data_IF_806371401074
#
_entry.id   IF_806371401074
#
_cell.length_a   1.000
_cell.length_b   1.000
_cell.length_c   1.000
_cell.angle_alpha   90.00
_cell.angle_beta   90.00
_cell.angle_gamma   90.00
#
_symmetry.space_group_name_H-M   'P 1'
#
loop_
_entity.id
_entity.type
_entity.pdbx_description
1 polymer ?
#
# COMPACT_ATOMS: atom_id res chain seq x y z
N UNK A 1 6.49 3.87 24.55
CA UNK A 1 5.53 3.16 24.70
C UNK A 1 5.38 2.08 26.06
N UNK A 2 4.53 2.11 26.93
CA UNK A 2 4.99 0.79 27.76
C UNK A 2 3.90 -0.13 27.47
N UNK A 3 4.73 -1.08 27.57
CA UNK A 3 3.18 -2.57 27.19
C UNK A 3 3.52 -3.43 28.65
N UNK A 4 2.21 -3.50 29.06
CA UNK A 4 2.11 -4.74 30.34
C UNK A 4 2.13 -5.95 29.63
N UNK A 5 2.54 -7.42 30.65
CA UNK A 5 2.20 -8.69 30.02
C UNK A 5 1.33 -9.47 31.37
N UNK A 6 0.13 -10.26 30.93
CA UNK A 6 -0.46 -10.81 31.95
C UNK A 6 -0.60 -12.41 31.28
N UNK A 7 -0.28 -12.96 32.61
CA UNK A 7 -0.47 -14.64 32.28
C UNK A 7 -2.46 -15.08 31.85
N UNK A 8 -2.61 -16.25 31.37
CA UNK A 8 -3.70 -16.62 31.55
C UNK A 8 -4.02 -17.46 31.93
N UNK A 9 -4.82 -18.41 32.16
CA UNK A 9 -5.07 -19.90 32.50
C UNK A 9 -4.40 -20.89 31.46
N UNK A 10 -4.00 -20.33 30.30
CA UNK A 10 -3.56 -21.51 29.29
C UNK A 10 -2.40 -21.14 29.17
N UNK A 11 -1.09 -21.89 29.73
CA UNK A 11 0.37 -21.67 29.61
C UNK A 11 1.37 -21.33 28.39
N UNK A 12 -0.01 -21.70 27.54
CA UNK A 12 0.49 -21.24 26.09
C UNK A 12 -0.02 -20.57 25.36
N UNK A 13 -1.05 -19.48 26.50
CA UNK A 13 -1.17 -18.18 26.16
C UNK A 13 -0.92 -16.80 26.74
N UNK A 14 -0.26 -15.56 26.27
CA UNK A 14 0.10 -14.88 27.22
C UNK A 14 -1.17 -13.71 26.64
N UNK A 15 -1.28 -12.57 27.42
CA UNK A 15 -1.94 -11.42 27.70
C UNK A 15 -1.09 -10.11 27.44
N UNK A 16 -1.21 -9.58 26.13
CA UNK A 16 -0.29 -7.83 25.92
C UNK A 16 -1.36 -6.72 26.30
N UNK A 17 -0.89 -5.94 26.84
CA UNK A 17 -1.70 -4.77 27.42
C UNK A 17 -0.93 -3.87 26.68
N UNK A 18 -1.41 -2.87 25.53
CA UNK A 18 -0.22 -1.94 24.80
C UNK A 18 -0.85 -0.25 26.04
N UNK A 19 -1.83 -0.48 26.78
CA UNK A 19 -2.24 1.50 27.15
C UNK A 19 -3.14 1.58 26.60
N UNK A 20 -3.53 1.46 25.24
CA UNK A 20 -4.35 2.17 24.48
C UNK A 20 -4.71 1.38 23.42
N UNK A 21 -6.14 1.58 22.56
CA UNK A 21 -6.81 0.96 21.72
C UNK A 21 -6.37 0.02 20.72
N UNK A 22 -6.95 -0.98 20.60
CA UNK A 22 -5.70 -2.38 19.93
C UNK A 22 -7.08 -2.91 18.69
N UNK A 23 -8.53 -2.84 18.96
CA UNK A 23 -9.15 -2.93 17.72
C UNK A 23 -10.50 -1.86 17.66
N UNK A 24 -10.91 -1.46 16.65
CA UNK A 24 -12.38 -0.92 16.84
C UNK A 24 -13.16 -1.83 16.00
N UNK A 25 -13.86 -2.84 17.07
CA UNK A 25 -15.02 -3.58 17.02
C UNK A 25 -15.10 -4.45 17.53
N UNK A 26 -15.42 -5.61 17.29
CA UNK A 26 -15.54 -7.03 17.93
C UNK A 26 -14.32 -7.81 17.81
N UNK A 27 -14.15 -8.47 18.19
CA UNK A 27 -12.54 -9.40 18.65
C UNK A 27 -12.28 -9.96 17.56
N UNK A 28 -11.35 -9.86 16.56
CA UNK A 28 -10.49 -10.83 15.39
C UNK A 28 -9.40 -11.81 15.90
N UNK A 29 -9.61 -12.50 15.42
CA UNK A 29 -9.30 -14.12 15.56
C UNK A 29 -7.64 -14.67 14.23
N UNK A 30 -6.89 -14.55 14.43
CA UNK A 30 -6.10 -14.80 13.64
C UNK A 30 -5.03 -16.73 13.76
N UNK A 31 -5.22 -17.24 13.05
CA UNK A 31 -4.59 -18.91 13.39
C UNK A 31 -3.20 -19.47 12.21
N UNK A 32 -3.72 -18.30 11.09
CA UNK A 32 -2.64 -19.07 10.26
C UNK A 32 -1.90 -17.64 9.41
N UNK A 33 -0.72 -17.72 8.41
CA UNK A 33 -1.71 -16.64 7.40
C UNK A 33 -2.12 -16.28 6.58
N UNK A 34 -3.42 -17.19 6.29
CA UNK A 34 -4.05 -16.98 5.66
C UNK A 34 -5.07 -16.26 5.64
N UNK A 35 -5.16 -15.25 6.60
CA UNK A 35 -6.47 -14.57 7.07
C UNK A 35 -5.78 -13.38 7.89
N UNK A 36 -4.70 -13.06 6.93
CA UNK A 36 -3.48 -11.72 8.08
C UNK A 36 -4.17 -10.53 7.29
N UNK A 37 -4.79 -10.44 6.29
CA UNK A 37 -5.05 -9.39 5.73
C UNK A 37 -5.58 -8.11 6.18
N UNK A 38 -6.42 -8.28 7.61
CA UNK A 38 -6.94 -7.45 8.06
C UNK A 38 -6.17 -6.58 9.03
N UNK A 39 -4.63 -7.09 9.39
CA UNK A 39 -3.96 -6.45 10.43
C UNK A 39 -2.52 -6.02 10.26
N UNK A 40 -2.02 -5.20 9.97
CA UNK A 40 -0.56 -5.16 10.02
C UNK A 40 -0.26 -5.52 11.09
N UNK A 41 -1.12 -4.74 12.68
CA UNK A 41 -0.24 -5.75 13.96
C UNK A 41 -0.30 -6.91 14.05
N UNK A 42 -1.17 -7.85 13.10
CA UNK A 42 -1.72 -9.13 13.26
C UNK A 42 -0.32 -10.19 12.96
N UNK A 43 0.03 -9.04 11.44
CA UNK A 43 1.48 -9.62 10.18
C UNK A 43 2.65 -9.91 10.95
N UNK A 44 2.50 -8.57 11.80
CA UNK A 44 4.09 -8.39 12.22
C UNK A 44 4.48 -9.63 13.66
N UNK A 45 3.23 -9.79 14.34
CA UNK A 45 3.40 -10.60 15.31
C UNK A 45 3.44 -11.61 14.89
N UNK A 46 2.51 -12.59 13.80
CA UNK A 46 2.46 -13.55 13.23
C UNK A 46 3.65 -13.92 12.67
N UNK A 47 4.75 -13.08 12.84
CA UNK A 47 6.06 -12.98 11.70
C UNK A 47 7.01 -13.73 12.54
N UNK A 48 6.51 -13.62 13.90
CA UNK A 48 7.52 -14.32 15.00
C UNK A 48 7.77 -15.55 14.93
N UNK A 49 8.89 -16.19 14.89
CA UNK A 49 8.61 -17.93 14.74
C UNK A 49 8.40 -18.22 16.38
N UNK A 50 7.41 -19.03 16.15
CA UNK A 50 6.81 -20.05 17.09
C UNK A 50 5.29 -19.53 17.40
N UNK A 51 4.93 -18.37 17.16
CA UNK A 51 3.60 -17.54 17.20
C UNK A 51 2.60 -18.71 16.56
N UNK A 52 1.37 -18.58 16.77
CA UNK A 52 0.45 -20.06 15.89
C UNK A 52 -0.73 -19.29 16.22
N UNK A 53 -1.52 -18.45 17.03
CA UNK A 53 -2.31 -17.74 16.45
C UNK A 53 -2.14 -16.17 17.75
N UNK A 54 -2.91 -15.26 16.75
CA UNK A 54 -3.37 -13.83 18.09
C UNK A 54 -5.12 -13.56 17.89
N UNK A 55 -5.28 -13.27 18.94
CA UNK A 55 -6.86 -12.46 19.06
C UNK A 55 -6.67 -10.92 19.66
N UNK A 56 -7.26 -10.02 18.49
CA UNK A 56 -7.10 -8.95 19.19
C UNK A 56 -8.17 -8.44 19.59
N UNK A 57 -8.83 -8.05 20.74
CA UNK A 57 -9.51 -7.13 21.60
C UNK A 57 -9.39 -5.90 21.42
N UNK A 58 -10.58 -5.11 22.40
CA UNK A 58 -10.31 -3.86 21.59
C UNK A 58 -8.93 -2.59 22.49
N UNK A 59 -8.73 -3.88 23.73
CA UNK A 59 -7.83 -2.96 24.43
C UNK A 59 -6.58 -4.30 24.67
N UNK A 60 -6.65 -5.10 24.34
CA UNK A 60 -5.55 -6.24 24.77
C UNK A 60 -5.40 -7.50 23.35
N UNK A 61 -4.20 -7.65 23.83
CA UNK A 61 -3.40 -8.73 22.30
C UNK A 61 -3.42 -10.16 22.98
N UNK A 62 -4.23 -11.09 22.72
CA UNK A 62 -3.95 -12.49 23.38
C UNK A 62 -2.98 -12.89 22.09
N UNK A 63 -2.16 -13.90 22.79
CA UNK A 63 -0.68 -14.42 21.59
C UNK A 63 -0.85 -16.10 22.02
N UNK A 64 -0.81 -17.02 21.10
CA UNK A 64 -0.78 -18.42 21.73
C UNK A 64 0.83 -18.68 21.32
N UNK A 65 1.39 -19.41 21.63
CA UNK A 65 2.37 -20.18 21.20
C UNK A 65 2.75 -21.42 20.92
N UNK A 66 3.83 -21.99 20.48
CA UNK A 66 3.68 -23.39 19.85
C UNK A 66 3.87 -24.19 21.50
N UNK A 67 4.08 -25.37 21.98
CA UNK A 67 4.36 -26.32 23.04
C UNK A 67 5.77 -26.27 23.40
N UNK A 68 6.62 -26.01 22.28
CA UNK A 68 8.37 -26.78 22.13
C UNK A 68 9.33 -24.95 22.69
N UNK A 69 8.61 -24.14 22.83
CA UNK A 69 9.24 -22.11 23.55
C UNK A 69 8.95 -22.03 24.47
N UNK A 70 9.58 -21.28 25.47
CA UNK A 70 9.46 -20.22 26.21
C UNK A 70 8.88 -19.02 25.99
N UNK A 71 8.27 -18.28 27.00
CA UNK A 71 7.92 -17.00 26.82
C UNK A 71 9.02 -15.92 27.25
N UNK A 72 9.76 -16.66 28.02
CA UNK A 72 11.32 -15.77 28.28
C UNK A 72 12.02 -15.80 26.57
N UNK A 73 12.21 -16.05 25.67
CA UNK A 73 12.66 -16.27 24.23
C UNK A 73 11.51 -15.20 23.53
N UNK A 74 10.19 -15.69 23.63
CA UNK A 74 8.92 -14.83 22.54
C UNK A 74 8.76 -12.93 22.78
N UNK A 75 8.57 -12.61 24.34
CA UNK A 75 8.31 -11.99 24.74
C UNK A 75 9.15 -10.63 23.92
N UNK A 76 10.58 -10.62 23.87
CA UNK A 76 11.17 -9.32 23.45
C UNK A 76 11.02 -9.32 22.07
N UNK A 77 10.79 -10.05 21.01
CA UNK A 77 10.68 -9.92 19.37
C UNK A 77 8.66 -9.82 19.49
N UNK A 78 7.77 -10.08 19.91
CA UNK A 78 6.57 -9.75 20.23
C UNK A 78 5.85 -8.44 20.47
N UNK A 79 6.92 -7.96 21.51
CA UNK A 79 6.77 -6.71 22.51
C UNK A 79 7.25 -5.87 21.05
N UNK A 80 8.91 -5.55 20.58
CA UNK A 80 9.27 -5.10 19.43
C UNK A 80 8.28 -5.08 18.16
N UNK A 81 7.46 -6.36 17.88
CA UNK A 81 6.71 -5.99 16.81
C UNK A 81 5.49 -5.24 17.55
N UNK A 82 4.75 -5.38 18.23
CA UNK A 82 3.88 -4.34 18.76
C UNK A 82 4.41 -2.55 18.79
N UNK A 83 5.92 -2.74 19.86
CA UNK A 83 5.89 -1.02 19.39
C UNK A 83 6.56 -0.78 18.12
N UNK A 84 6.92 -1.46 17.23
CA UNK A 84 6.81 -0.88 15.83
C UNK A 84 5.89 -0.55 15.00
N UNK A 85 4.89 -1.24 15.01
CA UNK A 85 3.27 -0.93 14.89
C UNK A 85 2.69 0.30 15.30
N UNK A 86 2.91 0.57 16.76
CA UNK A 86 2.32 1.57 17.38
C UNK A 86 2.65 3.01 17.36
N UNK A 87 4.43 2.88 16.58
CA UNK A 87 5.79 4.06 16.61
C UNK A 87 5.08 4.65 14.89
N UNK A 88 5.14 3.31 13.92
CA UNK A 88 4.74 3.31 12.57
C UNK A 88 3.48 4.33 12.18
N UNK A 89 2.47 4.28 13.34
CA UNK A 89 1.20 5.33 13.47
C UNK A 89 0.24 4.46 11.95
N UNK A 90 0.72 3.37 11.54
CA UNK A 90 -0.02 2.13 10.98
C UNK A 90 -1.71 2.04 11.81
N UNK A 91 -2.82 2.07 10.53
CA UNK A 91 -4.12 1.83 11.22
C UNK A 91 -4.19 0.67 11.76
N UNK A 92 -4.69 0.59 12.96
CA UNK A 92 -5.07 -1.21 13.91
C UNK A 92 -5.85 -2.04 13.01
N UNK A 93 -7.10 -1.70 12.43
CA UNK A 93 -7.58 -2.47 11.53
C UNK A 93 -6.96 -2.36 10.19
N UNK A 94 -6.60 -2.94 9.42
CA UNK A 94 -6.85 -3.44 7.54
C UNK A 94 -8.46 -3.63 7.48
N UNK A 95 -9.47 -3.18 7.84
CA UNK A 95 -10.28 -3.25 7.25
C UNK A 95 -10.49 -2.32 5.87
N UNK A 96 -9.04 -2.37 5.18
CA UNK A 96 -9.00 -1.53 3.77
C UNK A 96 -9.80 -1.90 3.01
N UNK A 97 -10.62 -2.84 2.98
CA UNK A 97 -11.11 -3.89 1.88
C UNK A 97 -12.79 -3.19 2.24
N UNK A 98 -13.10 -2.66 3.19
CA UNK A 98 -14.66 -1.80 3.32
C UNK A 98 -14.35 -0.14 3.65
N UNK A 99 -13.48 -0.19 4.73
CA UNK A 99 -13.69 1.52 4.93
C UNK A 99 -12.67 2.32 3.67
N UNK A 100 -10.95 1.92 3.20
CA UNK A 100 -11.04 2.53 2.60
C UNK A 100 -11.54 2.87 1.09
N UNK A 101 -12.56 1.70 0.48
CA UNK A 101 -13.47 1.45 -0.49
C UNK A 101 -14.98 2.67 -0.47
N UNK A 102 -15.24 2.88 0.72
CA UNK A 102 -15.76 4.17 0.89
C UNK A 102 -15.39 5.00 1.62
N UNK A 103 -14.24 5.30 1.79
CA UNK A 103 -13.19 6.46 1.90
C UNK A 103 -12.93 7.36 0.68
N UNK A 104 -12.96 6.29 -0.41
CA UNK A 104 -12.72 6.76 -1.11
C UNK A 104 -13.68 7.23 -2.13
N UNK A 105 -14.92 5.92 -2.23
CA UNK A 105 -15.94 6.56 -2.66
C UNK A 105 -16.48 8.29 -2.77
N UNK A 106 -15.75 8.18 -1.22
CA UNK A 106 -16.12 9.59 -0.27
C UNK A 106 -15.18 10.72 -0.68
N UNK A 107 -14.11 10.48 -1.32
CA UNK A 107 -13.33 11.51 -1.67
C UNK A 107 -13.68 12.55 -2.57
N UNK A 108 -14.64 13.04 -2.66
CA UNK A 108 -15.77 13.92 -3.26
C UNK A 108 -15.00 15.24 -2.54
N UNK A 109 -14.17 15.84 -3.18
CA UNK A 109 -14.03 17.12 -2.58
C UNK A 109 -15.43 18.08 -3.21
N UNK A 110 -15.56 18.28 -1.42
CA UNK A 110 -16.92 19.05 -1.20
C UNK A 110 -16.46 20.83 -1.40
N UNK A 111 -16.10 20.83 -2.63
CA UNK A 111 -16.06 22.82 -3.31
C UNK A 111 -16.59 23.71 -2.13
N UNK A 112 -17.75 22.59 -1.44
CA UNK A 112 -18.51 23.96 0.37
C UNK A 112 -17.36 23.98 1.04
N UNK A 113 -16.35 23.25 1.25
CA UNK A 113 -15.57 23.04 2.22
C UNK A 113 -14.44 24.49 2.03
N UNK A 114 -14.06 25.31 2.91
CA UNK A 114 -13.30 26.36 2.51
C UNK A 114 -11.61 25.78 2.73
N UNK A 115 -11.45 24.61 2.99
CA UNK A 115 -10.23 24.05 2.78
C UNK A 115 -10.09 23.38 2.23
N UNK A 116 -10.73 23.16 1.05
CA UNK A 116 -10.90 22.22 0.05
C UNK A 116 -10.68 23.49 -1.05
N UNK A 117 -11.54 24.55 -1.21
CA UNK A 117 -11.46 25.21 -1.65
C UNK A 117 -9.82 26.13 -1.56
N UNK A 118 -9.66 26.38 -0.64
CA UNK A 118 -7.82 26.60 -0.42
C UNK A 118 -7.24 25.95 -1.12
N UNK A 119 -7.00 24.50 -0.67
CA UNK A 119 -6.29 23.46 -1.40
C UNK A 119 -5.76 23.51 -2.64
N UNK A 120 -7.42 23.39 -3.15
CA UNK A 120 -7.45 23.58 -5.00
C UNK A 120 -7.15 24.88 -5.32
N UNK A 121 -7.10 25.81 -4.72
CA UNK A 121 -6.69 27.08 -5.06
C UNK A 121 -4.92 27.29 -5.06
N UNK A 122 -3.73 26.48 -4.16
CA UNK A 122 -2.80 27.12 -4.27
C UNK A 122 -2.27 25.92 -5.02
N UNK A 123 -2.76 24.79 -5.29
CA UNK A 123 -2.17 23.46 -6.28
C UNK A 123 -2.48 23.90 -7.67
N UNK A 124 -3.50 24.72 -8.19
CA UNK A 124 -3.75 25.23 -9.32
C UNK A 124 -2.47 26.36 -9.57
N UNK A 125 -2.35 27.28 -9.05
CA UNK A 125 -1.45 28.39 -8.66
C UNK A 125 -0.26 28.66 -8.25
N UNK A 126 0.17 27.80 -7.65
CA UNK A 126 1.23 27.59 -7.27
C UNK A 126 2.21 26.04 -7.84
N UNK A 127 1.66 24.73 -6.96
CA UNK A 127 2.29 23.44 -6.90
C UNK A 127 1.81 22.81 -8.94
N UNK A 128 0.94 23.54 -9.18
CA UNK A 128 0.67 22.15 -10.69
C UNK A 128 2.04 22.98 -11.37
N UNK A 129 2.03 24.69 -11.39
CA UNK A 129 2.99 25.34 -12.39
C UNK A 129 4.68 24.48 -12.05
N UNK A 130 4.70 24.62 -11.24
CA UNK A 130 5.92 23.98 -10.71
C UNK A 130 6.44 22.51 -11.09
N UNK A 131 5.36 21.72 -10.70
CA UNK A 131 4.90 19.91 -11.45
C UNK A 131 5.13 20.13 -12.87
N UNK A 132 4.74 20.99 -13.58
CA UNK A 132 5.04 21.03 -15.06
C UNK A 132 6.18 21.39 -15.39
N UNK A 133 7.03 22.60 -15.08
CA UNK A 133 8.11 22.87 -15.41
C UNK A 133 8.90 22.02 -15.41
N UNK A 134 8.73 20.92 -14.55
CA UNK A 134 9.48 19.60 -14.64
C UNK A 134 9.04 18.23 -14.98
N UNK A 135 8.13 18.33 -15.69
CA UNK A 135 7.98 17.36 -16.75
C UNK A 135 6.85 16.59 -15.86
N UNK A 136 6.57 17.03 -15.15
CA UNK A 136 5.13 16.17 -14.34
C UNK A 136 4.04 17.00 -14.51
N UNK A 137 2.51 16.69 -13.25
CA UNK A 137 1.87 17.00 -13.08
C UNK A 137 1.09 16.65 -11.85
N UNK A 138 0.11 17.39 -11.11
CA UNK A 138 -0.74 17.25 -10.02
C UNK A 138 -1.88 17.40 -10.10
N UNK A 139 -2.42 16.48 -9.57
CA UNK A 139 -4.13 17.22 -9.02
C UNK A 139 -4.41 16.06 -7.62
N UNK A 140 -5.60 17.15 -7.12
CA UNK A 140 -6.15 16.83 -5.72
C UNK A 140 -7.31 15.76 -6.27
N UNK A 141 -7.46 15.17 -5.36
CA UNK A 141 -8.06 13.75 -5.50
C UNK A 141 -8.64 13.56 -4.42
N UNK A 142 -8.73 14.02 -3.22
CA UNK A 142 -9.54 14.46 -1.88
C UNK A 142 -9.02 15.08 -0.43
N UNK A 143 -9.52 15.57 0.58
CA UNK A 143 -8.55 15.81 1.63
C UNK A 143 -9.70 15.20 2.88
N UNK A 144 -9.20 14.38 3.55
CA UNK A 144 -10.10 14.12 4.69
C UNK A 144 -8.99 14.12 6.10
N UNK A 145 -9.47 14.20 7.13
CA UNK A 145 -9.26 14.65 8.60
C UNK A 145 -7.36 14.75 8.44
N UNK A 146 -7.08 15.82 7.52
CA UNK A 146 -5.70 16.29 7.61
C UNK A 146 -4.60 15.74 6.43
N UNK A 147 -5.24 14.69 6.00
CA UNK A 147 -4.75 14.15 4.79
C UNK A 147 -5.07 14.66 3.42
N UNK A 148 -4.35 15.15 2.47
CA UNK A 148 -4.24 15.17 1.20
C UNK A 148 -3.88 14.40 0.25
N UNK A 149 -5.02 13.89 -0.45
CA UNK A 149 -4.59 13.32 -1.55
C UNK A 149 -4.29 13.79 -2.57
N UNK A 150 -2.72 13.61 -3.07
CA UNK A 150 -3.11 13.99 -4.16
C UNK A 150 -2.32 12.88 -5.40
N UNK A 151 -2.46 12.57 -6.97
CA UNK A 151 -2.23 12.30 -7.67
C UNK A 151 -0.86 13.24 -8.42
N UNK A 152 0.17 12.41 -8.40
CA UNK A 152 1.13 12.93 -8.63
C UNK A 152 1.19 11.98 -10.46
N UNK A 153 1.95 13.09 -11.01
CA UNK A 153 2.35 12.22 -12.65
C UNK A 153 3.33 12.85 -12.85
N UNK A 154 4.70 11.68 -13.71
CA UNK A 154 5.47 11.40 -14.32
C UNK A 154 6.83 12.53 -12.98
N UNK A 155 7.73 12.95 -12.99
CA UNK A 155 8.71 14.06 -12.02
C UNK A 155 8.15 14.55 -11.21
N UNK A 156 6.74 15.18 -11.12
CA UNK A 156 6.12 15.59 -10.30
C UNK A 156 6.24 15.00 -8.66
N UNK A 157 6.51 13.34 -8.49
CA UNK A 157 6.22 12.56 -7.29
C UNK A 157 7.54 13.10 -6.32
N UNK A 158 8.32 13.45 -6.83
CA UNK A 158 9.89 14.05 -6.35
C UNK A 158 9.29 15.42 -5.42
N UNK A 159 8.40 16.18 -5.90
CA UNK A 159 8.33 17.28 -5.00
C UNK A 159 7.13 16.96 -3.89
N UNK A 160 6.93 15.45 -3.41
CA UNK A 160 5.70 15.26 -2.55
C UNK A 160 6.53 16.27 -0.95
N UNK A 161 7.60 16.01 -0.88
CA UNK A 161 7.61 16.65 0.19
C UNK A 161 7.80 18.44 0.71
N UNK A 162 8.09 18.63 -0.91
CA UNK A 162 8.26 19.97 -0.73
C UNK A 162 7.11 20.51 -1.15
N UNK A 163 5.52 19.77 -1.41
CA UNK A 163 4.46 20.33 -1.61
C UNK A 163 3.55 19.91 -0.12
N UNK A 164 4.15 18.91 0.71
CA UNK A 164 3.28 18.76 2.09
C UNK A 164 3.96 19.57 3.15
N UNK A 165 5.43 20.42 2.91
CA UNK A 165 5.88 21.82 4.11
C UNK A 165 5.02 23.07 3.33
N UNK A 166 4.73 22.52 2.21
CA UNK A 166 3.87 24.25 1.72
C UNK A 166 2.57 23.90 2.27
N UNK A 167 1.74 22.81 1.80
CA UNK A 167 0.63 22.86 1.89
C UNK A 167 0.28 23.04 4.11
N UNK A 168 1.01 22.71 4.76
CA UNK A 168 1.10 22.86 5.97
C UNK A 168 1.12 24.45 6.10
N UNK A 169 2.38 24.85 5.82
CA UNK A 169 2.32 26.05 6.12
C UNK A 169 1.07 27.33 5.85
N UNK A 170 0.66 27.16 4.47
CA UNK A 170 -0.45 27.73 4.20
C UNK A 170 -1.84 27.03 5.09
N UNK A 171 -2.40 25.99 5.25
CA UNK A 171 -3.15 25.62 5.85
C UNK A 171 -3.29 24.55 6.88
N UNK A 172 -2.76 25.06 7.98
CA UNK A 172 -2.42 24.40 8.87
C UNK A 172 -3.54 22.87 9.53
N UNK A 173 -4.19 22.58 9.12
CA UNK A 173 -5.25 21.64 9.36
C UNK A 173 -4.76 20.78 8.69
N UNK A 174 -3.91 20.17 7.43
CA UNK A 174 -3.08 19.52 6.57
C UNK A 174 -1.74 18.79 7.89
N UNK A 175 -2.14 17.74 7.61
CA UNK A 175 -0.96 17.04 8.73
C UNK A 175 -0.26 16.34 7.99
N UNK A 176 -0.22 15.64 6.43
CA UNK A 176 0.32 15.14 5.69
C UNK A 176 -0.22 15.07 3.84
N UNK A 177 0.70 14.66 3.05
CA UNK A 177 0.36 14.71 1.35
C UNK A 177 0.48 13.16 1.20
N UNK A 178 -0.30 12.29 1.44
CA UNK A 178 -0.19 10.56 0.47
C UNK A 178 -0.50 11.18 -1.16
N UNK A 179 0.08 10.19 -1.77
CA UNK A 179 0.14 9.78 -3.19
C UNK A 179 -1.67 8.94 -2.83
N UNK A 180 -2.23 9.55 -3.85
CA UNK A 180 -3.44 8.97 -4.48
C UNK A 180 -3.74 7.42 -4.64
N UNK A 181 -2.82 7.24 -5.46
CA UNK A 181 -2.30 5.53 -5.53
C UNK A 181 -2.10 4.71 -4.78
N UNK A 182 -1.00 5.45 -3.69
CA UNK A 182 -1.14 4.27 -2.54
C UNK A 182 -2.30 4.76 -1.35
N UNK A 183 -3.13 5.51 -1.64
CA UNK A 183 -4.17 5.35 -1.09
C UNK A 183 -5.48 4.41 -1.79
N UNK A 184 -5.43 3.74 -2.90
CA UNK A 184 -6.32 3.08 -3.56
C UNK A 184 -5.99 1.78 -2.84
N UNK A 185 -7.08 0.89 -2.44
CA UNK A 185 -6.57 -0.31 -1.79
C UNK A 185 -6.62 -1.07 -3.16
N UNK A 186 -5.46 -1.82 -3.14
CA UNK A 186 -5.32 -2.61 -4.28
C UNK A 186 -5.62 -4.26 -3.96
N UNK A 187 -7.34 -3.81 -3.85
CA UNK A 187 -8.53 -5.27 -3.43
C UNK A 187 -8.38 -6.32 -4.90
N UNK A 188 -7.88 -5.51 -5.88
CA UNK A 188 -7.58 -6.50 -6.99
C UNK A 188 -6.49 -7.88 -7.23
N UNK A 189 -5.87 -7.41 -6.25
CA UNK A 189 -4.83 -8.62 -6.09
C UNK A 189 -5.31 -10.24 -5.50
N UNK A 190 -6.22 -9.94 -4.53
CA UNK A 190 -6.39 -11.40 -4.24
C UNK A 190 -7.81 -11.77 -4.91
N UNK A 191 -7.89 -11.51 -6.41
CA UNK A 191 -9.23 -11.87 -7.22
C UNK A 191 -8.58 -13.13 -8.22
N UNK A 192 -9.25 -13.92 -9.10
CA UNK A 192 -9.29 -14.93 -9.10
C UNK A 192 -8.55 -14.52 -10.72
N UNK A 193 -8.74 -13.50 -11.11
CA UNK A 193 -8.16 -12.39 -12.27
C UNK A 193 -6.69 -11.88 -12.11
N UNK A 194 -6.55 -11.31 -10.55
CA UNK A 194 -4.95 -11.44 -10.55
C UNK A 194 -4.10 -12.18 -9.93
N UNK A 195 -4.44 -13.67 -9.57
CA UNK A 195 -4.02 -14.81 -9.45
C UNK A 195 -3.70 -15.50 -10.46
N UNK A 196 -4.50 -15.47 -11.45
CA UNK A 196 -4.15 -15.90 -12.90
C UNK A 196 -3.42 -15.16 -13.57
N UNK A 197 -3.50 -13.64 -13.80
CA UNK A 197 -2.21 -12.48 -14.36
C UNK A 197 -1.00 -12.92 -13.31
N UNK A 198 -0.95 -12.81 -12.15
CA UNK A 198 0.65 -13.43 -11.85
C UNK A 198 1.28 -14.75 -11.46
N UNK A 199 0.22 -15.66 -12.35
CA UNK A 199 0.87 -16.56 -12.53
C UNK A 199 1.83 -16.65 -14.26
N UNK A 200 0.54 -15.91 -14.53
CA UNK A 200 0.83 -15.52 -16.62
C UNK A 200 2.58 -15.11 -16.08
N UNK A 201 2.47 -13.74 -15.16
CA UNK A 201 3.70 -13.31 -15.72
C UNK A 201 5.01 -13.83 -14.51
N UNK A 202 4.73 -14.82 -13.62
CA UNK A 202 5.80 -15.30 -13.40
C UNK A 202 6.69 -16.51 -14.57
N UNK A 203 5.69 -17.11 -14.90
CA UNK A 203 5.48 -18.40 -15.85
C UNK A 203 5.87 -18.31 -17.09
N UNK A 204 5.13 -17.29 -17.81
CA UNK A 204 5.07 -16.91 -19.17
C UNK A 204 6.21 -15.45 -19.63
N UNK A 205 5.84 -14.34 -19.05
CA UNK A 205 6.08 -13.25 -19.28
C UNK A 205 7.93 -12.52 -18.65
N UNK A 206 7.93 -13.32 -17.51
CA UNK A 206 9.40 -12.80 -16.69
C UNK A 206 10.32 -13.91 -17.44
N UNK A 207 10.47 -14.95 -17.92
CA UNK A 207 11.31 -15.98 -17.77
C UNK A 207 11.77 -15.37 -19.56
N UNK A 208 10.28 -14.54 -20.03
CA UNK A 208 10.94 -13.95 -21.94
C UNK A 208 11.61 -12.51 -21.15
N UNK A 209 11.34 -11.58 -20.99
CA UNK A 209 12.15 -10.76 -19.90
C UNK A 209 13.43 -10.10 -19.30
N UNK A 210 13.63 -11.26 -18.50
CA UNK A 210 14.53 -11.54 -17.78
C UNK A 210 15.79 -11.76 -18.78
N UNK A 211 15.77 -12.22 -19.86
CA UNK A 211 17.46 -11.99 -20.83
C UNK A 211 17.50 -10.76 -21.17
N UNK A 212 16.81 -9.26 -20.98
CA UNK A 212 17.40 -8.78 -21.29
C UNK A 212 17.31 -7.62 -20.00
N UNK A 213 17.61 -8.34 -18.65
CA UNK A 213 17.65 -8.13 -17.76
C UNK A 213 16.40 -7.12 -16.74
N UNK A 214 14.65 -7.53 -17.53
CA UNK A 214 13.46 -7.05 -16.79
C UNK A 214 12.98 -8.02 -16.26
N UNK A 215 12.23 -7.49 -15.67
CA UNK A 215 11.17 -8.01 -14.51
C UNK A 215 9.89 -7.29 -14.37
N UNK A 216 8.36 -7.67 -14.81
CA UNK A 216 7.37 -7.30 -14.75
C UNK A 216 6.08 -7.87 -13.40
N UNK A 217 5.87 -6.72 -12.77
CA UNK A 217 4.94 -6.98 -11.54
C UNK A 217 3.77 -6.77 -11.55
N UNK A 218 2.49 -7.21 -11.17
CA UNK A 218 1.24 -6.96 -10.95
C UNK A 218 1.20 -6.10 -9.95
N UNK A 219 0.41 -4.62 -9.84
CA UNK A 219 0.26 -4.02 -9.39
C UNK A 219 -1.27 -3.89 -8.48
N UNK A 220 -1.94 -3.97 -9.32
CA UNK A 220 -3.79 -4.19 -9.07
C UNK A 220 -4.36 -4.08 -10.19
N UNK A 221 -5.24 -4.81 -10.20
CA UNK A 221 -5.84 -5.41 -10.65
C UNK A 221 -7.87 -4.36 -10.65
N UNK A 222 -8.45 -3.63 -11.40
CA UNK A 222 -9.66 -2.97 -11.35
C UNK A 222 -10.41 -3.25 -12.72
N UNK A 223 -11.32 -4.20 -12.04
CA UNK A 223 -12.63 -4.80 -13.02
C UNK A 223 -12.31 -5.13 -14.47
N UNK A 224 -11.50 -4.25 -15.49
CA UNK A 224 -11.20 -4.64 -16.42
C UNK A 224 -9.75 -4.39 -17.21
N UNK A 225 -9.22 -3.73 -15.84
CA UNK A 225 -8.07 -2.99 -16.01
C UNK A 225 -6.92 -3.63 -15.18
N UNK A 226 -5.78 -4.04 -15.54
CA UNK A 226 -4.59 -4.47 -14.74
C UNK A 226 -3.37 -3.32 -15.16
N UNK A 227 -2.66 -3.08 -13.61
CA UNK A 227 -2.20 -2.43 -13.65
C UNK A 227 -0.81 -3.09 -13.33
N UNK A 228 0.43 -2.72 -13.82
CA UNK A 228 1.79 -3.61 -13.86
C UNK A 228 2.71 -2.70 -13.39
N UNK A 229 3.78 -2.81 -12.94
CA UNK A 229 5.13 -2.17 -13.20
C UNK A 229 6.14 -3.02 -13.68
N UNK A 230 7.23 -2.19 -14.58
CA UNK A 230 8.32 -2.99 -15.52
C UNK A 230 9.07 -2.69 -14.61
N UNK A 231 10.17 -3.30 -13.93
CA UNK A 231 11.67 -3.03 -13.43
C UNK A 231 12.54 -3.22 -14.18
N UNK A 232 13.47 -3.30 -13.57
CA UNK A 232 15.23 -3.45 -14.52
C UNK A 232 15.34 -3.08 -15.32
N UNK A 233 15.97 -3.67 -16.48
CA UNK A 233 15.79 -3.42 -18.30
C UNK A 233 14.89 -3.22 -19.06
N UNK A 234 13.69 -3.22 -18.59
CA UNK A 234 12.70 -2.74 -19.00
C UNK A 234 11.89 -1.24 -18.43
N UNK A 235 12.78 -0.97 -17.62
CA UNK A 235 12.51 0.45 -17.20
C UNK A 235 13.02 1.38 -18.21
N UNK A 236 14.15 1.72 -18.53
CA UNK A 236 14.45 2.43 -19.24
C UNK A 236 14.68 2.04 -21.07
N UNK A 237 14.07 0.91 -21.16
CA UNK A 237 14.13 0.74 -22.63
C UNK A 237 12.64 1.51 -23.64
N UNK A 238 13.41 1.73 -24.49
CA UNK A 238 11.87 3.40 -25.64
C UNK A 238 10.80 2.00 -26.56
N UNK A 239 11.69 0.53 -26.47
CA UNK A 239 10.33 -0.20 -26.77
C UNK A 239 9.56 -1.05 -25.59
N UNK A 240 9.57 -0.51 -24.72
CA UNK A 240 9.49 -0.87 -23.25
C UNK A 240 7.32 -0.71 -23.44
N UNK A 241 7.09 0.18 -24.46
CA UNK A 241 5.50 0.21 -24.72
C UNK A 241 5.16 -1.18 -25.79
N UNK A 242 6.03 -1.26 -26.43
CA UNK A 242 5.73 -2.42 -27.58
C UNK A 242 5.88 -3.68 -27.03
N UNK A 243 6.85 -3.88 -26.15
CA UNK A 243 6.31 -5.11 -25.10
C UNK A 243 5.23 -5.07 -24.31
N UNK A 244 4.70 -4.13 -23.90
CA UNK A 244 3.80 -3.87 -22.79
C UNK A 244 2.27 -4.37 -24.07
N UNK A 245 2.05 -3.33 -24.70
CA UNK A 245 1.09 -4.01 -25.84
C UNK A 245 0.90 -4.95 -26.85
N UNK A 246 1.97 -5.46 -26.99
CA UNK A 246 2.14 -6.46 -28.25
C UNK A 246 2.23 -8.09 -26.96
N UNK A 247 3.13 -7.87 -26.23
CA UNK A 247 3.68 -9.05 -25.85
C UNK A 247 2.80 -9.38 -24.61
N UNK A 248 2.67 -8.31 -23.14
CA UNK A 248 2.44 -8.63 -21.47
C UNK A 248 0.62 -8.77 -22.15
N UNK A 249 0.18 -7.51 -22.49
CA UNK A 249 -1.00 -7.13 -22.40
C UNK A 249 -1.92 -8.51 -23.30
N UNK A 250 -0.72 -8.93 -24.28
CA UNK A 250 -1.77 -10.56 -25.31
C UNK A 250 -1.74 -11.40 -24.73
N UNK A 251 -0.57 -11.68 -23.74
CA UNK A 251 -0.99 -12.79 -23.06
C UNK A 251 -1.53 -12.68 -21.67
N UNK A 252 -1.28 -11.42 -21.35
CA UNK A 252 -2.63 -11.68 -20.07
C UNK A 252 -4.30 -11.72 -20.65
N UNK A 253 -4.23 -11.03 -21.57
CA UNK A 253 -5.84 -10.67 -22.68
C UNK A 253 -6.04 -12.35 -23.06
N UNK A 254 -5.35 -13.09 -23.34
CA UNK A 254 -5.48 -14.39 -23.77
C UNK A 254 -5.99 -15.62 -22.60
N UNK A 255 -5.27 -15.24 -21.35
CA UNK A 255 -5.19 -16.01 -20.13
C UNK A 255 -6.78 -15.44 -19.61
N UNK A 256 -6.82 -14.23 -19.13
CA UNK A 256 -7.73 -13.58 -18.56
C UNK A 256 -8.95 -12.62 -19.15
N UNK A 257 -9.68 -13.15 -20.47
CA UNK A 257 -10.79 -12.14 -21.28
C UNK A 257 -11.02 -11.58 -20.44
N UNK A 258 -11.87 -11.40 -19.56
CA UNK A 258 -11.87 -10.38 -18.69
C UNK A 258 -11.39 -8.96 -18.53
N UNK A 259 -10.06 -9.06 -18.56
CA UNK A 259 -8.85 -8.11 -18.95
C UNK A 259 -9.05 -7.31 -20.06
N UNK A 260 -9.42 -6.18 -19.92
CA UNK A 260 -9.91 -5.09 -21.72
C UNK A 260 -8.52 -4.30 -21.64
N UNK A 261 -7.96 -3.87 -20.99
CA UNK A 261 -6.40 -3.03 -20.68
C UNK A 261 -5.21 -3.56 -19.70
N UNK A 262 -4.29 -3.47 -20.12
CA UNK A 262 -3.23 -3.04 -19.26
C UNK A 262 -2.63 -1.89 -19.01
N UNK A 263 -2.00 -1.29 -17.93
CA UNK A 263 -1.59 -0.07 -17.65
C UNK A 263 -0.28 0.10 -17.20
N UNK A 264 0.80 0.55 -17.65
CA UNK A 264 1.81 0.78 -16.81
C UNK A 264 2.16 1.78 -15.96
N UNK A 265 2.30 1.38 -14.56
CA UNK A 265 2.58 2.57 -13.89
C UNK A 265 4.23 2.75 -13.39
N UNK A 266 5.13 2.41 -13.86
CA UNK A 266 6.38 2.83 -14.08
C UNK A 266 6.64 3.85 -14.31
N UNK A 267 7.53 4.64 -13.30
CA UNK A 267 8.79 5.70 -13.42
C UNK A 267 9.72 5.23 -14.46
N UNK A 268 9.44 5.32 -15.64
CA UNK A 268 10.45 4.96 -17.15
C UNK A 268 11.77 6.39 -17.40
N UNK A 269 11.30 7.63 -15.83
CA UNK A 269 12.16 8.46 -16.11
C UNK A 269 13.42 8.54 -14.88
N UNK A 270 13.55 7.61 -13.72
CA UNK A 270 13.70 7.08 -12.67
C UNK A 270 14.49 5.98 -12.60
N UNK A 271 14.96 5.49 -14.08
CA UNK A 271 16.03 4.25 -14.24
C UNK A 271 17.30 4.84 -14.39
N UNK A 272 18.42 4.02 -13.71
CA UNK A 272 19.86 4.34 -13.86
C UNK A 272 20.16 3.55 -15.15
N UNK A 273 19.40 3.33 -16.32
CA UNK A 273 20.18 3.12 -17.30
C UNK A 273 19.28 3.63 -18.90
N UNK A 274 18.94 4.84 -18.94
CA UNK A 274 18.51 5.86 -19.65
C UNK A 274 19.14 5.19 -21.08
N UNK A 275 18.68 4.17 -21.85
CA UNK A 275 19.24 3.85 -23.06
C UNK A 275 18.65 4.96 -24.56
N UNK A 276 18.57 5.90 -24.25
CA UNK A 276 17.88 6.98 -25.43
C UNK A 276 18.97 7.73 -24.77
N UNK A 277 20.21 8.03 -25.51
CA UNK A 277 21.01 9.02 -26.69
C UNK A 277 21.45 8.77 -27.98
N UNK A 278 20.63 9.36 -28.70
CA UNK A 278 20.29 9.31 -30.14
C UNK A 278 19.35 9.82 -30.63
#
# INVERSE_FOLDING_TARGET
MFIQTAETEKPNVLKFLPGREVNEGEKIVFESAENIAPSSLAARILHVPEVLKIELDTEHILVTKSENIDWVQLKPPILGAIMDYFVSGDSVTSNVDEKVSKDIEELKLDNSDPIVAELSELIETRIKPAATQNGGDIKLRGYIDGVVFLEFVGSAFQLQNGVENMLRHYIPEVQRVADYRDAIPKVGLNTEEAIAIQEVLETRVNPSVAGHGGHISLIDVDGSRAYIRMEGGCQGCGMANVTLKEGVAVEIQKVVPSIKEVLDVTDHAGGTNPYFQG
#
